data_IF_319795470758
#
_entry.id   IF_319795470758
#
_cell.length_a   1.000
_cell.length_b   1.000
_cell.length_c   1.000
_cell.angle_alpha   90.00
_cell.angle_beta   90.00
_cell.angle_gamma   90.00
#
_symmetry.space_group_name_H-M   'P 1'
#
loop_
_entity.id
_entity.type
_entity.pdbx_description
1 polymer ?
#
# COMPACT_ATOMS: atom_id res chain seq x y z
N UNK A 1 -9.29 -51.87 32.00
CA UNK A 1 -10.99 -51.70 32.36
C UNK A 1 -10.97 -50.05 32.15
N UNK A 2 -10.69 -48.96 32.52
CA UNK A 2 -10.44 -47.51 32.04
C UNK A 2 -9.59 -47.43 30.89
N UNK A 3 -8.71 -47.74 30.57
CA UNK A 3 -8.21 -48.02 28.87
C UNK A 3 -9.19 -48.31 28.02
N UNK A 4 -9.90 -49.27 28.02
CA UNK A 4 -11.05 -49.98 27.26
C UNK A 4 -12.32 -49.14 26.94
N UNK A 5 -12.58 -48.70 27.79
CA UNK A 5 -13.26 -47.25 28.38
C UNK A 5 -13.06 -46.19 26.75
N UNK A 6 -12.25 -45.30 27.76
CA UNK A 6 -11.20 -44.16 26.79
C UNK A 6 -10.95 -44.78 25.75
N UNK A 7 -10.72 -45.85 24.78
CA UNK A 7 -10.58 -46.10 23.18
C UNK A 7 -12.14 -46.35 23.06
N UNK A 8 -13.36 -46.90 23.35
CA UNK A 8 -14.72 -46.82 23.08
C UNK A 8 -15.26 -45.51 22.94
N UNK A 9 -14.73 -44.69 23.91
CA UNK A 9 -15.49 -43.31 23.87
C UNK A 9 -15.11 -42.73 22.71
N UNK A 10 -13.94 -42.56 22.19
CA UNK A 10 -12.71 -41.70 21.21
C UNK A 10 -13.41 -42.40 20.11
N UNK A 11 -13.52 -43.93 19.94
CA UNK A 11 -14.24 -44.26 18.23
C UNK A 11 -15.36 -44.38 18.58
N UNK A 12 -16.73 -43.94 19.57
CA UNK A 12 -17.61 -43.58 19.68
C UNK A 12 -17.72 -41.92 18.67
N UNK A 13 -16.92 -41.37 19.71
CA UNK A 13 -16.78 -39.87 19.56
C UNK A 13 -16.40 -39.10 17.85
N UNK A 14 -15.13 -40.50 17.41
CA UNK A 14 -14.73 -40.11 16.01
C UNK A 14 -15.72 -40.50 14.71
N UNK A 15 -16.75 -41.50 15.78
CA UNK A 15 -17.61 -41.72 14.17
C UNK A 15 -18.71 -41.17 14.48
N UNK A 16 -19.27 -40.21 15.28
CA UNK A 16 -20.42 -39.10 15.53
C UNK A 16 -19.97 -38.15 14.91
N UNK A 17 -18.55 -37.93 15.15
CA UNK A 17 -17.51 -36.87 14.03
C UNK A 17 -17.91 -37.29 12.94
N UNK A 18 -17.56 -38.39 12.23
CA UNK A 18 -17.46 -38.82 10.58
C UNK A 18 -18.85 -38.87 10.32
N UNK A 19 -20.29 -39.48 11.08
CA UNK A 19 -21.16 -39.50 10.80
C UNK A 19 -22.41 -37.96 11.15
N UNK A 20 -21.29 -37.09 11.26
CA UNK A 20 -22.15 -35.46 11.66
C UNK A 20 -21.83 -34.99 10.09
N UNK A 21 -20.42 -35.88 9.69
CA UNK A 21 -20.20 -35.21 8.48
C UNK A 21 -20.58 -35.43 6.75
N UNK A 22 -21.58 -36.63 6.99
CA UNK A 22 -22.54 -37.20 6.19
C UNK A 22 -22.89 -36.81 5.27
N UNK A 23 -23.95 -35.29 5.64
CA UNK A 23 -24.78 -34.52 5.02
C UNK A 23 -24.15 -34.08 3.59
N UNK A 24 -24.17 -35.11 2.31
CA UNK A 24 -24.36 -34.64 1.37
C UNK A 24 -24.24 -33.06 1.14
N UNK A 25 -23.96 -32.12 1.36
CA UNK A 25 -24.31 -30.84 0.95
C UNK A 25 -24.01 -30.59 -0.10
N UNK A 26 -25.36 -30.47 -0.70
CA UNK A 26 -25.62 -30.40 -2.63
C UNK A 26 -24.25 -29.72 -2.65
N UNK A 27 -23.52 -29.99 -3.65
CA UNK A 27 -22.28 -29.05 -4.09
C UNK A 27 -22.97 -27.26 -4.70
N UNK A 28 -22.98 -26.25 -4.28
CA UNK A 28 -23.69 -25.44 -4.89
C UNK A 28 -23.31 -24.97 -5.76
N UNK A 29 -24.75 -24.84 -6.63
CA UNK A 29 -24.74 -24.31 -8.21
C UNK A 29 -23.84 -22.95 -8.67
N UNK A 30 -23.98 -22.83 -9.88
CA UNK A 30 -23.11 -21.68 -10.47
C UNK A 30 -23.51 -20.10 -10.12
N UNK A 31 -24.80 -20.32 -9.62
CA UNK A 31 -25.39 -18.81 -10.00
C UNK A 31 -25.39 -18.81 -7.95
N UNK A 32 -25.32 -19.86 -7.39
CA UNK A 32 -25.28 -19.73 -6.39
C UNK A 32 -23.71 -19.21 -5.49
N UNK A 33 -22.87 -19.49 -6.63
CA UNK A 33 -21.22 -19.19 -6.43
C UNK A 33 -20.81 -17.76 -6.41
N UNK A 34 -21.81 -17.62 -7.59
CA UNK A 34 -21.77 -15.97 -7.87
C UNK A 34 -22.55 -15.26 -6.98
N UNK A 35 -23.33 -15.60 -6.50
CA UNK A 35 -24.09 -14.79 -5.35
C UNK A 35 -23.63 -15.08 -4.34
N UNK A 36 -22.54 -15.70 -3.94
CA UNK A 36 -21.69 -15.82 -2.89
C UNK A 36 -20.78 -14.92 -2.73
N UNK A 37 -20.09 -14.73 -4.10
CA UNK A 37 -18.92 -13.91 -4.56
C UNK A 37 -19.51 -12.67 -4.13
N UNK A 38 -20.08 -12.04 -4.51
CA UNK A 38 -21.18 -10.59 -4.49
C UNK A 38 -21.01 -10.87 -3.36
N UNK A 39 -22.11 -11.57 -2.02
CA UNK A 39 -22.02 -10.94 -1.09
C UNK A 39 -20.56 -11.32 -0.22
N UNK A 40 -19.51 -11.55 -0.64
CA UNK A 40 -18.23 -11.27 -0.06
C UNK A 40 -17.84 -10.29 -0.40
N UNK A 41 -18.02 -9.79 -1.80
CA UNK A 41 -17.73 -8.38 -2.27
C UNK A 41 -17.80 -7.02 -1.39
N UNK A 42 -19.27 -7.13 -1.41
CA UNK A 42 -20.27 -6.27 -0.53
C UNK A 42 -20.07 -6.59 0.90
N UNK A 43 -18.91 -7.15 1.39
CA UNK A 43 -18.16 -7.25 3.31
C UNK A 43 -16.88 -7.25 2.51
N UNK A 44 -16.42 -6.70 1.79
CA UNK A 44 -14.78 -6.09 1.73
C UNK A 44 -14.08 -7.55 2.37
N UNK A 45 -14.58 -8.90 1.78
CA UNK A 45 -14.00 -10.10 1.70
C UNK A 45 -13.86 -10.46 0.37
N UNK A 46 -12.54 -10.23 -0.38
CA UNK A 46 -11.88 -10.39 -1.40
C UNK A 46 -11.83 -11.77 -1.12
N UNK A 47 -11.02 -12.32 -0.31
CA UNK A 47 -10.63 -13.68 -0.55
C UNK A 47 -11.60 -14.81 -0.60
N UNK A 48 -12.80 -14.38 0.15
CA UNK A 48 -14.17 -15.43 -0.28
C UNK A 48 -14.49 -15.35 -1.54
N UNK A 49 -14.56 -13.77 -2.02
CA UNK A 49 -15.25 -13.69 -3.40
C UNK A 49 -14.36 -14.21 -4.17
N UNK A 50 -12.90 -13.98 -4.20
CA UNK A 50 -12.08 -14.99 -5.74
C UNK A 50 -12.38 -16.41 -5.58
N UNK A 51 -12.27 -16.76 -4.24
CA UNK A 51 -12.88 -18.44 -4.40
C UNK A 51 -13.90 -18.74 -4.36
N UNK A 52 -14.85 -17.67 -4.56
CA UNK A 52 -16.42 -18.36 -5.12
C UNK A 52 -16.67 -18.41 -6.49
N UNK A 53 -16.20 -16.92 -6.86
CA UNK A 53 -16.03 -16.86 -8.27
C UNK A 53 -15.10 -18.03 -9.29
N UNK A 54 -13.65 -18.28 -8.87
CA UNK A 54 -12.78 -19.43 -9.35
C UNK A 54 -13.48 -20.49 -9.46
N UNK A 55 -14.43 -21.32 -8.00
CA UNK A 55 -15.18 -22.45 -8.30
C UNK A 55 -15.68 -22.46 -9.67
N UNK A 56 -16.68 -20.70 -9.50
CA UNK A 56 -17.62 -20.77 -10.56
C UNK A 56 -17.34 -20.95 -11.95
N UNK A 57 -15.85 -20.47 -12.26
CA UNK A 57 -15.35 -20.31 -13.42
C UNK A 57 -14.82 -22.25 -13.76
N UNK A 58 -14.46 -22.74 -12.71
CA UNK A 58 -14.05 -24.35 -12.71
C UNK A 58 -15.07 -25.34 -13.12
N UNK A 59 -16.28 -24.68 -12.96
CA UNK A 59 -17.50 -25.35 -13.12
C UNK A 59 -18.07 -24.93 -14.75
N UNK A 60 -18.26 -23.31 -15.06
CA UNK A 60 -18.56 -22.80 -16.06
C UNK A 60 -17.49 -21.47 -16.58
N UNK A 61 -16.53 -22.32 -17.39
CA UNK A 61 -15.23 -21.50 -17.57
C UNK A 61 -15.87 -20.22 -18.45
N UNK A 62 -16.77 -20.30 -19.39
CA UNK A 62 -17.59 -19.15 -20.25
C UNK A 62 -18.43 -18.50 -18.93
N UNK A 63 -18.18 -18.56 -17.86
CA UNK A 63 -19.58 -17.71 -17.15
C UNK A 63 -18.83 -16.10 -16.95
N UNK A 64 -19.11 -15.45 -17.46
CA UNK A 64 -19.07 -13.65 -17.73
C UNK A 64 -19.19 -13.20 -16.69
N UNK A 65 -20.46 -13.42 -15.81
CA UNK A 65 -19.86 -12.58 -14.14
C UNK A 65 -18.90 -12.95 -13.33
N UNK A 66 -18.58 -14.61 -13.77
CA UNK A 66 -17.33 -15.35 -12.71
C UNK A 66 -16.38 -14.63 -12.96
N UNK A 67 -16.13 -13.90 -14.54
CA UNK A 67 -15.00 -13.66 -14.76
C UNK A 67 -14.81 -12.19 -14.85
N UNK A 68 -15.81 -11.92 -14.18
CA UNK A 68 -16.18 -9.86 -13.53
C UNK A 68 -15.56 -10.19 -12.11
N UNK A 69 -16.33 -11.13 -12.04
CA UNK A 69 -16.32 -11.32 -10.71
C UNK A 69 -15.19 -11.37 -9.97
N UNK A 70 -14.08 -12.25 -10.40
CA UNK A 70 -12.79 -12.70 -10.23
C UNK A 70 -11.58 -11.09 -10.43
N UNK A 71 -12.34 -10.24 -11.89
CA UNK A 71 -11.60 -8.63 -11.72
C UNK A 71 -12.21 -8.03 -10.39
N UNK A 72 -13.10 -7.91 -10.13
CA UNK A 72 -13.32 -7.45 -9.26
C UNK A 72 -12.56 -7.47 -7.50
N UNK A 73 -12.60 -8.36 -7.37
CA UNK A 73 -11.93 -9.23 -6.08
C UNK A 73 -10.37 -9.28 -5.93
N UNK A 74 -9.76 -9.30 -7.12
CA UNK A 74 -8.65 -9.11 -6.96
C UNK A 74 -7.99 -7.51 -7.20
N UNK A 75 -8.74 -6.42 -7.33
CA UNK A 75 -8.54 -5.24 -7.38
C UNK A 75 -8.65 -4.66 -5.85
N UNK A 76 -9.87 -5.11 -5.54
CA UNK A 76 -10.53 -5.37 -3.89
C UNK A 76 -9.05 -5.71 -3.18
N UNK A 77 -8.56 -6.82 -3.04
CA UNK A 77 -7.03 -7.16 -2.76
C UNK A 77 -5.90 -6.55 -2.99
N UNK A 78 -5.91 -5.92 -3.97
CA UNK A 78 -4.80 -4.94 -4.38
C UNK A 78 -4.74 -4.15 -4.12
N UNK A 79 -5.90 -3.41 -3.95
CA UNK A 79 -6.43 -1.70 -3.00
C UNK A 79 -5.81 -2.26 -1.75
N UNK A 80 -6.68 -3.11 -0.88
CA UNK A 80 -6.38 -3.44 0.80
C UNK A 80 -4.96 -3.71 0.62
N UNK A 81 -4.27 -4.82 -0.17
CA UNK A 81 -2.58 -4.85 0.03
C UNK A 81 -2.11 -3.83 -0.05
N UNK A 82 -2.38 -3.08 -1.00
CA UNK A 82 -1.00 -1.51 -1.13
C UNK A 82 -1.64 -0.67 -0.13
N UNK A 83 -2.81 -0.32 0.55
CA UNK A 83 -3.10 0.49 1.14
C UNK A 83 -2.48 -0.24 3.06
N UNK A 84 -2.74 -1.77 3.41
CA UNK A 84 -1.73 -2.31 3.98
C UNK A 84 -0.29 -1.88 4.35
N UNK A 85 0.21 -2.12 2.85
CA UNK A 85 1.93 -1.90 2.70
C UNK A 85 2.14 -0.50 3.13
N UNK A 86 1.36 0.73 2.96
CA UNK A 86 1.41 2.04 2.55
C UNK A 86 1.23 2.33 4.58
N UNK A 87 0.21 1.30 5.19
CA UNK A 87 -0.01 1.50 6.52
C UNK A 87 1.04 1.31 7.35
N UNK A 88 1.86 0.49 6.64
CA UNK A 88 3.14 -0.36 7.61
C UNK A 88 3.85 0.62 7.22
N UNK A 89 3.67 1.71 6.18
CA UNK A 89 4.76 2.07 5.95
C UNK A 89 4.89 4.01 6.92
N UNK A 90 3.00 4.35 6.75
CA UNK A 90 2.90 5.20 7.65
C UNK A 90 2.66 5.01 9.41
N UNK A 91 3.30 4.70 10.06
CA UNK A 91 3.70 4.80 11.13
C UNK A 91 2.90 5.87 12.01
N UNK A 92 1.30 5.80 12.36
CA UNK A 92 0.86 6.99 12.86
C UNK A 92 1.57 7.58 14.01
N UNK A 93 2.30 8.66 13.84
CA UNK A 93 2.91 9.37 14.89
C UNK A 93 2.32 9.24 16.37
N UNK A 94 2.55 8.55 17.32
CA UNK A 94 1.83 8.12 18.43
C UNK A 94 1.65 9.61 19.17
N UNK A 95 0.23 10.03 19.34
CA UNK A 95 -0.27 11.13 19.79
C UNK A 95 -0.05 11.22 21.13
N UNK A 96 0.70 11.49 22.41
CA UNK A 96 0.75 10.92 23.81
C UNK A 96 -0.03 12.20 24.02
N UNK A 97 -0.79 11.94 25.21
CA UNK A 97 -1.61 12.84 25.84
C UNK A 97 -0.49 13.91 26.78
N UNK A 98 -0.37 14.78 26.85
CA UNK A 98 0.78 15.92 27.53
C UNK A 98 1.25 15.47 28.84
N UNK A 99 0.12 14.80 29.67
CA UNK A 99 0.57 13.88 30.86
C UNK A 99 1.65 13.18 30.63
N UNK A 100 1.38 12.29 29.39
CA UNK A 100 2.47 10.85 28.86
C UNK A 100 3.64 12.03 28.37
N UNK A 101 3.51 12.82 27.74
CA UNK A 101 4.91 13.81 27.44
C UNK A 101 5.52 14.08 28.14
N UNK A 102 4.91 14.57 29.16
CA UNK A 102 5.49 15.46 30.64
C UNK A 102 6.39 14.23 31.32
N UNK A 103 5.77 12.96 31.01
CA UNK A 103 6.24 11.76 32.18
C UNK A 103 7.56 11.12 31.00
N UNK A 104 7.13 11.33 29.69
CA UNK A 104 8.63 11.28 28.50
C UNK A 104 9.55 11.69 28.88
N UNK A 105 9.40 13.36 29.06
CA UNK A 105 10.61 13.91 28.92
C UNK A 105 11.17 14.08 30.04
N UNK A 106 10.34 13.77 31.41
CA UNK A 106 11.05 13.83 32.70
C UNK A 106 11.76 12.59 32.87
N UNK A 107 11.49 11.25 32.44
CA UNK A 107 12.19 10.64 32.47
C UNK A 107 13.63 10.46 31.95
N UNK A 108 13.74 10.92 30.40
CA UNK A 108 14.60 11.67 29.41
C UNK A 108 15.86 12.34 30.49
N UNK A 109 14.99 13.34 30.95
CA UNK A 109 16.01 14.48 31.92
C UNK A 109 16.46 13.82 32.68
N UNK A 110 15.72 13.02 33.75
CA UNK A 110 16.13 12.22 34.70
C UNK A 110 17.59 11.41 34.50
N UNK A 111 17.57 10.62 33.00
CA UNK A 111 17.89 9.74 32.57
C UNK A 111 19.55 10.59 32.03
N UNK A 112 19.15 12.28 31.64
CA UNK A 112 20.62 13.09 31.24
C UNK A 112 20.30 12.89 29.86
N UNK A 113 19.23 12.60 28.86
CA UNK A 113 19.01 12.19 27.47
C UNK A 113 18.42 13.96 26.93
N UNK A 114 17.61 14.54 27.37
CA UNK A 114 17.23 15.92 27.06
C UNK A 114 18.47 16.62 26.74
N UNK A 115 19.86 16.56 27.90
CA UNK A 115 21.33 17.23 27.57
C UNK A 115 21.67 16.81 25.86
N UNK A 116 21.47 15.22 26.18
CA UNK A 116 22.26 15.04 25.16
C UNK A 116 21.91 14.80 23.74
N UNK A 117 20.53 15.49 23.63
CA UNK A 117 19.87 15.95 22.52
C UNK A 117 19.92 17.11 21.71
N UNK A 118 20.59 17.65 22.98
CA UNK A 118 20.47 19.30 22.76
C UNK A 118 18.80 20.22 23.04
N UNK A 119 18.57 19.51 24.28
CA UNK A 119 17.27 19.75 24.19
C UNK A 119 16.83 19.93 25.59
N UNK A 120 16.10 21.34 25.91
CA UNK A 120 15.82 21.48 27.79
C UNK A 120 14.44 20.47 27.71
N UNK A 121 13.88 20.81 28.92
CA UNK A 121 12.10 20.23 29.34
C UNK A 121 11.62 20.88 28.54
N UNK A 122 11.28 22.17 28.16
CA UNK A 122 10.03 23.12 27.68
C UNK A 122 10.21 22.46 26.04
N UNK A 123 11.38 22.54 25.72
CA UNK A 123 11.64 22.45 24.43
C UNK A 123 11.21 20.51 24.02
N UNK A 124 11.62 19.44 25.21
CA UNK A 124 10.86 18.27 24.43
C UNK A 124 9.41 18.08 24.60
N UNK A 125 8.76 18.86 25.67
CA UNK A 125 7.22 18.71 25.95
C UNK A 125 6.81 19.46 24.85
N UNK A 126 7.23 20.59 23.97
CA UNK A 126 6.70 20.88 22.50
C UNK A 126 6.97 20.04 21.90
N UNK A 127 8.34 19.78 21.62
CA UNK A 127 8.78 18.85 20.46
C UNK A 127 8.07 17.30 20.74
N UNK A 128 7.03 16.79 21.88
CA UNK A 128 6.35 16.02 22.18
C UNK A 128 5.02 15.98 21.47
N UNK A 129 4.57 17.27 21.73
CA UNK A 129 2.83 17.81 21.36
C UNK A 129 2.73 17.34 19.62
N UNK A 130 2.23 16.26 19.25
CA UNK A 130 1.59 16.06 17.91
C UNK A 130 1.32 16.81 16.91
N UNK A 131 0.64 18.21 17.96
CA UNK A 131 0.43 19.86 16.89
C UNK A 131 1.31 20.23 16.39
N UNK A 132 2.93 19.91 17.39
CA UNK A 132 3.93 20.39 16.60
C UNK A 132 5.36 20.30 15.44
N UNK A 133 5.15 21.09 15.15
CA UNK A 133 5.84 20.86 13.86
C UNK A 133 6.99 20.43 13.71
N UNK A 134 7.63 19.45 14.41
CA UNK A 134 8.71 18.70 15.14
C UNK A 134 8.95 17.65 16.31
N UNK A 135 7.64 17.30 16.12
CA UNK A 135 7.48 15.96 16.95
C UNK A 135 8.26 14.90 16.86
N UNK A 136 8.39 14.19 17.80
CA UNK A 136 9.62 13.29 18.45
C UNK A 136 9.22 12.03 17.04
N UNK A 137 7.66 11.64 16.91
CA UNK A 137 7.83 10.11 15.77
C UNK A 137 7.48 9.10 16.56
N UNK A 138 8.36 9.16 17.89
CA UNK A 138 8.30 7.57 18.02
C UNK A 138 6.96 7.39 18.29
N UNK A 139 6.44 5.58 18.08
CA UNK A 139 6.28 4.44 18.24
C UNK A 139 4.88 4.35 19.70
N UNK A 140 4.29 4.39 20.06
CA UNK A 140 3.35 4.13 21.32
C UNK A 140 4.19 3.20 22.45
N UNK A 141 4.78 2.40 21.98
CA UNK A 141 5.39 1.32 22.40
C UNK A 141 6.69 2.10 23.40
N UNK A 142 7.51 2.99 22.25
CA UNK A 142 8.63 3.19 23.24
C UNK A 142 7.92 4.68 23.33
N UNK A 143 7.07 5.11 23.34
CA UNK A 143 6.68 6.50 24.45
C UNK A 143 6.27 6.08 25.91
N UNK A 144 5.63 4.57 25.90
CA UNK A 144 4.51 3.98 27.21
C UNK A 144 5.43 3.73 27.92
N UNK A 145 6.40 2.52 27.36
CA UNK A 145 7.86 1.88 27.96
C UNK A 145 8.98 3.41 28.46
N UNK A 146 8.94 4.03 28.38
CA UNK A 146 10.01 5.62 28.70
C UNK A 146 9.42 6.35 29.54
N UNK A 147 7.60 6.38 29.34
CA UNK A 147 7.43 7.70 29.95
C UNK A 147 7.12 6.72 31.43
N UNK A 148 6.60 5.11 31.56
CA UNK A 148 6.63 4.29 32.63
C UNK A 148 7.88 3.48 32.87
N UNK A 149 9.24 3.67 32.57
CA UNK A 149 10.33 3.37 32.90
C UNK A 149 10.71 3.25 34.42
N UNK A 150 10.47 2.07 35.08
CA UNK A 150 11.34 2.50 36.31
C UNK A 150 13.03 3.02 36.20
N UNK A 151 13.64 2.90 35.95
CA UNK A 151 15.10 2.80 35.64
C UNK A 151 15.44 3.76 34.59
N UNK A 152 16.82 4.28 34.75
CA UNK A 152 17.44 4.57 33.47
C UNK A 152 17.79 3.97 32.79
N UNK A 153 18.55 2.37 33.24
CA UNK A 153 18.47 1.15 31.94
C UNK A 153 17.45 0.66 31.30
N UNK A 154 15.89 0.27 32.35
CA UNK A 154 14.98 -0.01 31.35
C UNK A 154 14.57 1.65 30.09
N UNK A 155 14.73 2.89 30.39
CA UNK A 155 14.55 3.92 29.65
C UNK A 155 15.33 3.59 28.41
N UNK A 156 16.79 3.00 28.86
CA UNK A 156 17.33 2.97 27.57
C UNK A 156 17.66 1.66 26.31
N UNK A 157 16.73 0.94 27.08
CA UNK A 157 16.41 -0.52 26.44
C UNK A 157 15.11 0.18 25.51
N UNK A 158 14.28 0.70 26.14
CA UNK A 158 12.70 1.69 25.55
C UNK A 158 13.42 2.59 24.84
N UNK A 159 14.36 3.31 24.58
CA UNK A 159 14.85 4.06 23.61
C UNK A 159 16.01 3.21 22.43
N UNK A 160 15.86 2.10 22.97
CA UNK A 160 17.09 1.59 22.03
C UNK A 160 17.18 1.67 20.68
N UNK A 161 15.44 1.21 19.85
CA UNK A 161 15.14 1.58 18.77
C UNK A 161 15.43 2.93 18.04
N UNK A 162 15.49 4.07 18.80
CA UNK A 162 15.69 5.35 18.90
C UNK A 162 16.61 6.13 18.88
N UNK A 163 17.76 6.05 19.78
CA UNK A 163 18.76 6.66 20.34
C UNK A 163 19.46 6.65 18.83
N UNK A 164 20.24 8.20 18.47
CA UNK A 164 20.80 8.17 17.00
C UNK A 164 22.14 8.18 17.66
N UNK A 165 22.82 7.75 17.51
CA UNK A 165 24.69 7.64 17.79
C UNK A 165 25.10 8.65 17.36
N UNK A 166 26.27 8.43 18.86
CA UNK A 166 27.12 9.69 19.40
C UNK A 166 27.54 10.20 18.13
N UNK A 167 28.46 11.14 17.92
CA UNK A 167 28.69 12.01 16.82
C UNK A 167 30.07 11.51 16.54
N UNK A 168 31.06 10.69 17.65
CA UNK A 168 32.00 9.86 17.31
C UNK A 168 31.82 8.14 16.89
N UNK A 169 30.36 7.65 17.05
CA UNK A 169 29.68 6.37 16.81
C UNK A 169 29.39 6.83 15.22
N UNK A 170 29.10 7.66 14.81
CA UNK A 170 28.72 8.44 13.39
C UNK A 170 30.17 8.53 12.67
N UNK A 171 30.97 8.96 13.10
CA UNK A 171 32.70 9.32 12.51
C UNK A 171 33.35 8.00 12.44
N UNK A 172 32.84 6.79 12.96
CA UNK A 172 34.10 5.51 12.68
C UNK A 172 32.73 5.03 12.23
N UNK A 173 31.50 5.13 11.65
CA UNK A 173 30.34 4.15 11.30
C UNK A 173 30.91 4.49 9.60
N UNK A 174 30.90 6.08 9.41
CA UNK A 174 30.91 6.24 7.83
C UNK A 174 32.67 6.43 7.31
N UNK A 175 33.23 6.38 8.27
CA UNK A 175 34.50 5.86 7.68
C UNK A 175 34.80 4.25 7.42
N UNK A 176 34.05 3.49 8.24
CA UNK A 176 33.69 2.12 8.01
C UNK A 176 32.78 1.62 6.86
N UNK A 177 32.08 2.72 6.26
CA UNK A 177 31.21 2.42 5.39
C UNK A 177 32.25 3.08 3.87
N UNK A 178 33.01 3.79 4.23
CA UNK A 178 34.02 4.36 2.71
C UNK A 178 34.76 2.92 2.90
N UNK A 179 35.51 2.62 4.12
CA UNK A 179 36.20 1.38 3.41
C UNK A 179 35.95 0.30 3.04
N UNK A 180 34.68 0.25 3.36
CA UNK A 180 33.04 -0.92 2.61
C UNK A 180 33.16 -0.59 1.19
N UNK A 181 33.54 0.93 0.43
CA UNK A 181 33.22 1.05 -0.60
C UNK A 181 31.36 1.86 -0.74
N UNK A 182 30.83 2.04 0.18
CA UNK A 182 29.38 2.17 0.39
C UNK A 182 29.10 3.39 0.23
N UNK A 183 30.52 4.46 0.40
CA UNK A 183 29.95 5.86 -0.01
C UNK A 183 30.96 6.04 -1.52
N UNK A 184 29.84 6.76 -2.11
CA UNK A 184 30.92 7.38 -3.33
C UNK A 184 31.13 9.39 -3.16
N UNK A 185 32.73 9.27 -4.15
CA UNK A 185 33.04 10.84 -3.71
C UNK A 185 32.03 11.86 -4.60
N UNK A 186 31.27 10.81 -5.32
CA UNK A 186 30.68 12.22 -7.14
C UNK A 186 29.20 12.11 -6.12
N UNK A 187 28.69 11.53 -5.14
CA UNK A 187 26.81 12.13 -4.61
C UNK A 187 26.76 11.72 -2.87
N UNK A 188 27.69 11.05 -2.27
CA UNK A 188 27.89 11.15 -1.15
C UNK A 188 29.13 10.92 0.06
N UNK A 189 29.80 11.12 0.09
CA UNK A 189 30.84 11.60 0.71
C UNK A 189 30.84 10.85 2.34
N UNK A 190 31.71 10.60 2.99
CA UNK A 190 32.08 10.57 4.54
C UNK A 190 31.71 11.72 5.23
N UNK A 191 32.12 12.76 4.93
CA UNK A 191 31.61 14.05 5.58
C UNK A 191 29.73 14.51 5.44
N UNK A 192 29.42 13.97 4.30
CA UNK A 192 27.90 14.12 4.27
C UNK A 192 27.17 13.35 5.16
N UNK A 193 28.02 11.98 4.96
CA UNK A 193 26.95 10.78 5.59
C UNK A 193 27.59 11.23 7.31
N UNK A 194 28.63 11.70 8.01
CA UNK A 194 28.77 12.28 8.95
C UNK A 194 27.36 13.32 9.40
N UNK A 195 27.05 14.02 9.12
CA UNK A 195 26.51 14.95 8.78
C UNK A 195 24.77 14.47 9.27
N UNK A 196 24.81 14.07 8.18
CA UNK A 196 23.29 13.10 8.47
C UNK A 196 23.08 11.75 8.85
N UNK A 197 24.30 11.37 9.56
CA UNK A 197 24.06 9.65 10.23
C UNK A 197 23.03 9.97 11.59
N UNK A 198 23.09 11.17 12.33
CA UNK A 198 22.33 11.63 13.27
C UNK A 198 20.58 10.96 13.30
N UNK A 199 20.38 11.32 11.90
CA UNK A 199 18.95 11.43 11.47
C UNK A 199 18.89 9.92 10.80
N UNK A 200 19.76 9.49 10.16
CA UNK A 200 19.32 8.10 9.47
C UNK A 200 19.40 6.94 9.90
N UNK A 201 19.80 6.58 10.96
CA UNK A 201 20.36 5.45 11.79
C UNK A 201 20.44 5.73 13.33
N UNK A 202 20.40 4.92 14.26
CA UNK A 202 20.43 4.40 15.28
C UNK A 202 21.72 4.37 15.49
N UNK A 203 22.00 4.46 17.16
CA UNK A 203 22.86 3.88 18.00
C UNK A 203 22.81 2.37 18.03
N UNK A 204 22.05 1.74 18.35
CA UNK A 204 22.23 0.48 18.31
C UNK A 204 22.60 -0.07 16.78
N UNK A 205 22.20 -0.28 16.00
CA UNK A 205 22.85 -0.25 14.52
C UNK A 205 24.19 0.34 14.08
N UNK A 206 23.92 1.50 14.84
CA UNK A 206 25.76 1.68 14.64
C UNK A 206 26.98 0.66 15.48
N UNK A 207 26.22 0.76 16.78
CA UNK A 207 26.91 -0.45 17.40
C UNK A 207 27.39 -1.71 16.80
N UNK A 208 26.14 -2.03 16.13
CA UNK A 208 26.42 -3.44 15.53
C UNK A 208 26.77 -3.29 14.66
N UNK A 209 27.00 -2.68 13.42
CA UNK A 209 27.94 -2.40 12.31
C UNK A 209 29.43 -2.43 13.20
N UNK A 210 29.56 -1.64 13.58
CA UNK A 210 31.21 -1.00 14.19
C UNK A 210 31.70 -2.27 15.03
N UNK A 211 31.04 -3.35 15.56
CA UNK A 211 30.72 -4.57 16.32
C UNK A 211 31.15 -5.74 15.37
N UNK A 212 31.26 -5.50 13.70
CA UNK A 212 31.36 -6.74 12.73
C UNK A 212 32.32 -6.97 12.06
N UNK A 213 33.22 -7.56 11.98
CA UNK A 213 34.34 -8.26 11.44
C UNK A 213 34.40 -8.01 9.76
N UNK A 214 33.12 -7.67 9.19
CA UNK A 214 33.02 -7.83 7.71
C UNK A 214 32.06 -6.77 7.04
N UNK A 215 32.12 -6.32 6.22
CA UNK A 215 30.75 -5.30 5.29
C UNK A 215 29.97 -5.77 5.43
N UNK A 216 29.87 -7.01 5.04
CA UNK A 216 28.57 -8.23 4.65
C UNK A 216 27.79 -8.20 5.79
N UNK A 217 28.07 -8.93 7.15
CA UNK A 217 27.58 -9.17 7.81
C UNK A 217 27.05 -7.76 8.97
N UNK A 218 28.09 -6.74 8.43
CA UNK A 218 27.76 -5.25 9.37
C UNK A 218 26.25 -5.24 8.67
N UNK A 219 26.12 -5.19 7.06
CA UNK A 219 25.02 -4.79 6.68
C UNK A 219 23.46 -5.51 7.28
N UNK A 220 24.03 -6.41 7.75
CA UNK A 220 22.57 -6.90 8.49
C UNK A 220 22.35 -7.01 9.84
N UNK A 221 23.07 -5.26 10.54
CA UNK A 221 22.65 -4.84 11.71
C UNK A 221 21.27 -3.44 11.60
N UNK A 222 21.02 -3.13 10.24
CA UNK A 222 20.56 -2.31 9.99
C UNK A 222 19.44 -2.15 10.00
N UNK A 223 17.76 -2.06 10.27
CA UNK A 223 17.15 -2.74 10.40
C UNK A 223 16.03 -2.85 8.79
N UNK A 224 15.59 -4.28 8.54
CA UNK A 224 15.02 -4.92 7.32
C UNK A 224 13.87 -4.87 7.41
N UNK A 225 13.07 -4.01 6.99
CA UNK A 225 12.08 -4.10 6.13
C UNK A 225 11.82 -3.98 5.04
N UNK A 226 12.89 -3.19 4.02
CA UNK A 226 12.70 -3.49 2.60
C UNK A 226 12.81 -5.25 2.10
N UNK A 227 13.07 -5.93 3.10
CA UNK A 227 12.75 -7.75 2.66
C UNK A 227 11.43 -7.82 2.44
N UNK A 228 10.96 -7.51 3.85
CA UNK A 228 9.41 -7.86 3.98
C UNK A 228 8.60 -7.06 3.23
N UNK A 229 9.00 -5.66 2.99
CA UNK A 229 7.98 -5.44 1.49
C UNK A 229 8.43 -6.12 0.52
N UNK A 230 9.51 -6.43 -0.24
CA UNK A 230 9.17 -7.00 -1.12
C UNK A 230 8.88 -7.99 -0.78
N UNK A 231 8.85 -9.10 0.10
CA UNK A 231 8.21 -10.25 0.15
C UNK A 231 7.07 -10.10 0.31
N UNK A 232 6.30 -9.30 0.57
CA UNK A 232 5.09 -9.20 0.99
C UNK A 232 4.66 -8.41 -0.92
N UNK A 233 5.03 -7.71 -1.37
CA UNK A 233 5.05 -7.39 -2.80
C UNK A 233 4.91 -8.46 -3.60
N UNK A 234 6.27 -9.15 -3.17
CA UNK A 234 5.93 -10.48 -4.25
C UNK A 234 5.10 -11.62 -3.80
N UNK A 235 4.27 -11.83 -2.17
CA UNK A 235 3.39 -12.39 -2.13
C UNK A 235 2.06 -11.52 -2.50
N UNK A 236 1.45 -10.73 -2.80
CA UNK A 236 0.72 -9.99 -3.46
C UNK A 236 0.42 -10.28 -5.42
N UNK A 237 1.80 -9.86 -5.54
CA UNK A 237 2.10 -9.86 -6.86
C UNK A 237 1.64 -11.63 -7.69
N UNK A 238 2.16 -12.26 -7.15
CA UNK A 238 2.26 -13.64 -6.96
C UNK A 238 0.93 -14.61 -7.12
N UNK A 239 0.00 -13.60 -6.54
CA UNK A 239 -1.47 -13.91 -6.29
C UNK A 239 -1.94 -13.11 -7.79
N UNK A 240 -1.30 -12.80 -8.45
CA UNK A 240 -2.42 -11.95 -9.82
C UNK A 240 -2.13 -12.88 -10.75
N UNK A 241 -3.11 -13.58 -11.13
CA UNK A 241 -3.50 -14.05 -12.42
C UNK A 241 -3.36 -13.30 -14.02
N UNK A 242 -2.52 -13.36 -14.65
CA UNK A 242 -2.93 -12.77 -16.09
C UNK A 242 -4.70 -12.15 -16.55
N UNK A 243 -5.37 -13.15 -15.98
CA UNK A 243 -7.13 -13.93 -15.76
C UNK A 243 -7.37 -12.49 -15.73
N UNK A 244 -7.22 -11.81 -15.31
CA UNK A 244 -8.26 -10.29 -15.46
C UNK A 244 -8.38 -9.74 -16.17
N UNK A 245 -6.99 -9.83 -17.02
CA UNK A 245 -7.05 -8.75 -18.16
C UNK A 245 -7.94 -9.76 -19.83
N UNK A 246 -7.53 -11.24 -19.55
CA UNK A 246 -8.54 -11.97 -20.32
C UNK A 246 -9.61 -11.88 -20.28
N UNK A 247 -10.02 -11.60 -18.62
CA UNK A 247 -11.39 -11.81 -18.78
C UNK A 247 -12.17 -10.67 -19.30
N UNK A 248 -11.24 -9.49 -19.06
CA UNK A 248 -12.55 -8.09 -19.22
C UNK A 248 -12.45 -8.56 -21.05
N UNK A 249 -10.94 -8.64 -21.87
CA UNK A 249 -11.59 -8.72 -23.33
C UNK A 249 -13.00 -10.08 -23.48
N UNK A 250 -12.75 -11.22 -22.62
CA UNK A 250 -13.80 -12.12 -22.73
C UNK A 250 -15.09 -11.30 -22.47
N UNK A 251 -15.40 -10.86 -21.61
CA UNK A 251 -16.68 -10.12 -21.03
C UNK A 251 -17.39 -9.18 -22.71
N UNK A 252 -15.91 -8.20 -22.85
CA UNK A 252 -16.56 -7.63 -24.00
C UNK A 252 -17.10 -8.02 -25.39
N UNK A 253 -17.96 -7.42 -25.83
CA UNK A 253 -18.70 -8.21 -26.61
C UNK A 253 -19.67 -8.87 -26.57
N UNK A 254 -20.10 -9.25 -25.63
CA UNK A 254 -21.10 -9.86 -25.15
C UNK A 254 -22.26 -8.87 -24.29
N UNK A 255 -22.88 -8.49 -25.60
CA UNK A 255 -24.27 -8.19 -25.83
C UNK A 255 -25.36 -8.05 -24.20
N UNK A 256 -25.54 -7.33 -24.17
CA UNK A 256 -26.36 -7.15 -22.52
C UNK A 256 -25.71 -8.01 -21.38
N UNK A 257 -23.96 -7.60 -21.50
CA UNK A 257 -23.41 -8.12 -19.63
C UNK A 257 -24.37 -6.89 -18.40
N UNK A 258 -24.68 -7.82 -17.73
CA UNK A 258 -24.80 -6.75 -16.22
C UNK A 258 -24.17 -7.62 -15.32
N UNK A 259 -23.60 -7.01 -14.37
CA UNK A 259 -23.68 -7.91 -12.72
C UNK A 259 -23.90 -6.15 -11.56
N UNK A 260 -25.00 -6.85 -11.09
CA UNK A 260 -25.58 -6.39 -10.33
C UNK A 260 -24.96 -6.23 -9.24
N UNK A 261 -24.73 -5.47 -8.41
CA UNK A 261 -24.06 -5.42 -7.10
C UNK A 261 -24.53 -4.27 -5.76
N UNK A 262 -24.97 -5.04 -4.61
CA UNK A 262 -25.27 -4.28 -3.94
C UNK A 262 -24.48 -2.93 -3.30
N UNK A 263 -22.97 -3.11 -3.45
CA UNK A 263 -22.34 -2.34 -2.54
C UNK A 263 -20.58 -2.96 -2.87
N UNK A 264 -19.67 -1.89 -3.69
CA UNK A 264 -18.18 -2.19 -3.84
C UNK A 264 -17.68 -0.94 -3.23
N UNK A 265 -16.41 -1.10 -2.05
CA UNK A 265 -15.95 -0.15 -2.03
C UNK A 265 -14.34 -0.58 -2.79
N UNK A 266 -13.46 -0.03 -3.17
CA UNK A 266 -12.65 0.11 -3.26
C UNK A 266 -11.82 1.50 -3.27
N UNK A 267 -10.21 1.41 -2.41
CA UNK A 267 -9.83 2.94 -2.59
C UNK A 267 -8.74 2.91 -3.71
N UNK A 268 -8.40 3.52 -4.58
CA UNK A 268 -7.15 3.35 -5.24
C UNK A 268 -5.96 4.00 -4.73
N UNK A 269 -6.32 5.07 -4.16
CA UNK A 269 -5.25 5.68 -2.68
C UNK A 269 -5.13 6.46 -2.34
N UNK A 270 -5.79 5.71 -1.48
CA UNK A 270 -6.52 6.12 0.46
C UNK A 270 -5.87 6.95 0.96
N UNK A 271 -4.23 6.99 0.81
CA UNK A 271 -3.13 7.57 1.61
C UNK A 271 -2.64 8.92 0.57
N UNK A 272 -3.17 9.23 -0.54
CA UNK A 272 -3.13 10.36 -1.48
C UNK A 272 -4.23 11.00 -1.38
N UNK A 273 -5.56 11.01 -0.30
CA UNK A 273 -6.23 11.68 0.17
C UNK A 273 -7.20 11.38 -1.22
N UNK A 274 -7.53 10.44 -1.77
CA UNK A 274 -7.83 10.46 -2.88
C UNK A 274 -9.41 9.53 -2.31
N UNK A 275 -10.78 9.59 -1.83
CA UNK A 275 -11.33 9.02 -1.39
C UNK A 275 -11.96 7.63 -2.22
N UNK A 276 -12.42 7.06 -1.38
CA UNK A 276 -13.17 5.47 -2.01
C UNK A 276 -13.63 5.54 -2.68
N UNK A 277 -13.65 5.18 -4.26
CA UNK A 277 -14.28 4.56 -5.16
C UNK A 277 -15.51 3.89 -4.52
N UNK A 278 -17.33 4.35 -4.67
CA UNK A 278 -18.00 3.37 -4.04
C UNK A 278 -18.85 3.56 -5.09
N UNK A 279 -19.22 1.83 -5.50
CA UNK A 279 -20.06 1.70 -6.52
C UNK A 279 -21.16 1.14 -6.41
N UNK A 280 -22.23 0.91 -6.49
CA UNK A 280 -23.35 0.32 -6.30
C UNK A 280 -24.76 0.03 -7.64
N UNK A 281 -25.02 -1.26 -7.63
CA UNK A 281 -26.11 -1.25 -8.66
C UNK A 281 -25.83 -1.91 -9.85
N UNK A 282 -26.12 -1.75 -11.45
CA UNK A 282 -25.44 -2.53 -12.54
C UNK A 282 -24.35 -2.50 -12.87
N UNK A 283 -23.23 -2.75 -13.19
CA UNK A 283 -21.79 -2.83 -13.55
C UNK A 283 -22.79 -3.35 -14.88
N UNK A 284 -21.94 -2.66 -15.86
CA UNK A 284 -21.95 -2.97 -17.68
C UNK A 284 -20.55 -2.74 -18.47
N UNK A 285 -20.32 -2.75 -19.37
CA UNK A 285 -19.26 -2.84 -20.22
C UNK A 285 -18.12 -1.74 -19.59
N UNK A 286 -18.69 -0.26 -19.66
CA UNK A 286 -18.08 0.29 -19.14
C UNK A 286 -17.16 0.02 -17.71
N UNK A 287 -17.98 -0.25 -16.96
CA UNK A 287 -17.51 -0.61 -15.35
C UNK A 287 -16.29 -1.79 -15.81
N UNK A 288 -16.44 -2.17 -17.10
CA UNK A 288 -15.75 -3.75 -17.33
C UNK A 288 -14.51 -2.99 -17.09
N UNK A 289 -14.07 -1.97 -18.02
CA UNK A 289 -12.62 -0.96 -18.77
C UNK A 289 -12.30 -0.97 -17.50
N UNK A 290 -13.27 0.43 -16.38
CA UNK A 290 -12.36 0.65 -15.43
C UNK A 290 -11.51 -0.21 -14.54
N UNK A 291 -12.21 -1.22 -14.11
CA UNK A 291 -11.74 -2.28 -13.26
C UNK A 291 -10.57 -2.71 -14.30
N UNK A 292 -10.80 -3.43 -15.07
CA UNK A 292 -9.40 -3.75 -16.07
C UNK A 292 -8.76 -2.54 -15.99
N UNK A 293 -8.59 -1.67 -16.55
CA UNK A 293 -7.75 -0.66 -16.26
C UNK A 293 -6.73 -0.57 -14.73
N UNK A 294 -7.30 -0.47 -13.74
CA UNK A 294 -7.03 -0.65 -12.36
C UNK A 294 -5.78 -1.88 -12.26
N UNK A 295 -6.66 -2.77 -12.70
CA UNK A 295 -6.22 -4.22 -12.52
C UNK A 295 -4.62 -4.22 -12.81
N UNK A 296 -4.99 -4.07 -14.15
CA UNK A 296 -3.41 -3.69 -15.29
C UNK A 296 -2.54 -2.49 -14.84
N UNK A 297 -3.18 -1.35 -13.77
CA UNK A 297 -2.14 -0.42 -13.54
C UNK A 297 -1.97 -1.05 -12.34
N UNK A 298 -2.40 -1.46 -11.56
CA UNK A 298 -1.35 -1.88 -10.28
C UNK A 298 -0.24 -3.33 -10.13
N UNK A 299 -0.90 -4.29 -11.37
CA UNK A 299 0.43 -5.34 -12.46
C UNK A 299 1.52 -4.27 -12.44
N UNK A 300 1.16 -3.32 -13.60
CA UNK A 300 2.40 -2.54 -13.60
C UNK A 300 3.11 -1.95 -12.47
N UNK A 301 2.48 -1.22 -11.57
CA UNK A 301 3.09 -0.77 -10.35
C UNK A 301 3.70 -1.86 -9.39
N UNK A 302 3.42 -3.10 -9.19
CA UNK A 302 4.17 -3.77 -8.83
C UNK A 302 5.31 -4.38 -9.12
N UNK A 303 5.12 -4.75 -10.74
CA UNK A 303 6.06 -5.12 -11.60
C UNK A 303 7.25 -4.05 -11.24
N UNK A 304 7.12 -2.97 -11.30
CA UNK A 304 8.27 -1.49 -11.11
C UNK A 304 8.74 -1.87 -9.83
N UNK A 305 7.75 -2.35 -9.02
CA UNK A 305 8.28 -2.40 -7.54
C UNK A 305 9.36 -3.36 -7.43
N UNK A 306 9.05 -4.47 -7.90
CA UNK A 306 9.62 -5.94 -8.20
C UNK A 306 10.61 -5.84 -9.07
N UNK A 307 11.45 -4.90 -9.93
CA UNK A 307 12.08 -4.23 -10.97
C UNK A 307 12.79 -3.80 -10.21
N UNK A 308 13.11 -3.13 -9.39
CA UNK A 308 13.95 -2.34 -8.57
C UNK A 308 13.97 -2.91 -6.88
N UNK A 309 15.79 -2.61 -6.53
CA UNK A 309 15.29 -2.77 -4.55
C UNK A 309 14.51 -2.07 -4.69
N UNK A 310 13.95 -2.42 -3.37
CA UNK A 310 12.83 -1.39 -2.55
C UNK A 310 13.40 -1.48 -1.21
N UNK A 311 14.51 -2.03 -1.22
CA UNK A 311 15.00 -2.47 0.43
C UNK A 311 15.88 -0.80 1.48
N UNK A 312 14.66 -0.56 1.69
CA UNK A 312 14.17 1.01 2.35
C UNK A 312 15.17 1.09 3.97
N UNK A 313 15.74 1.92 4.25
CA UNK A 313 15.75 1.88 6.02
C UNK A 313 14.57 2.70 6.49
N UNK A 314 13.93 1.72 6.99
CA UNK A 314 12.36 2.87 7.27
C UNK A 314 13.04 3.93 8.41
N UNK A 315 13.51 3.73 9.11
CA UNK A 315 14.21 5.41 9.58
C UNK A 315 14.61 6.38 9.05
N UNK A 316 14.84 6.50 7.56
CA UNK A 316 14.70 7.22 7.00
C UNK A 316 13.52 8.09 6.26
N UNK A 317 12.37 6.94 6.60
CA UNK A 317 10.59 7.31 6.67
C UNK A 317 9.82 8.34 7.81
N UNK A 318 11.02 8.58 9.18
CA UNK A 318 10.21 8.77 10.17
C UNK A 318 9.73 10.55 10.63
N UNK A 319 9.87 11.23 9.05
CA UNK A 319 9.38 12.99 8.16
C UNK A 319 8.69 12.35 6.94
N UNK A 320 7.12 11.36 7.45
CA UNK A 320 6.74 11.86 6.09
C UNK A 320 5.77 12.70 6.67
N UNK A 321 5.76 14.04 6.02
CA UNK A 321 5.16 15.18 6.11
C UNK A 321 3.74 14.50 6.10
N UNK A 322 2.62 15.41 7.20
CA UNK A 322 1.25 14.65 7.29
C UNK A 322 0.67 15.23 6.05
N UNK A 323 -0.58 14.39 5.11
CA UNK A 323 -0.32 14.75 3.85
C UNK A 323 -1.63 16.06 3.96
N UNK A 324 -0.98 17.03 2.92
CA UNK A 324 -2.22 18.15 2.96
C UNK A 324 -3.89 17.81 3.45
N UNK A 325 -4.11 18.23 4.51
CA UNK A 325 -6.48 17.93 4.14
C UNK A 325 -7.06 18.02 3.24
N UNK A 326 -6.35 18.37 1.97
CA UNK A 326 -6.84 19.07 0.75
C UNK A 326 -6.18 18.31 -0.60
N UNK A 327 -6.70 18.00 -1.10
CA UNK A 327 -6.14 17.35 -2.70
C UNK A 327 -5.64 18.95 -3.13
N UNK A 328 -6.94 19.69 -3.07
CA UNK A 328 -6.45 21.34 -4.37
C UNK A 328 -5.54 22.09 -3.24
N UNK A 329 -5.08 21.62 -1.89
CA UNK A 329 -4.12 22.81 -1.31
C UNK A 329 -2.51 22.20 -1.96
N UNK A 330 -2.31 21.34 -2.29
CA UNK A 330 -1.57 20.14 -2.72
C UNK A 330 -0.48 21.64 -3.95
N UNK A 331 -0.99 22.43 -4.25
CA UNK A 331 -0.50 23.48 -5.00
C UNK A 331 -0.08 24.29 -4.47
N UNK A 332 -0.17 24.84 -3.08
CA UNK A 332 0.34 26.08 -2.13
C UNK A 332 1.38 25.22 -1.09
N UNK A 333 1.13 23.93 -0.82
CA UNK A 333 2.71 23.43 0.16
C UNK A 333 3.58 23.04 -0.58
N UNK A 334 5.15 24.19 -1.11
CA UNK A 334 6.03 23.45 -1.46
C UNK A 334 7.02 23.58 -0.47
N UNK A 335 6.58 23.35 0.81
CA UNK A 335 7.46 22.91 1.71
C UNK A 335 7.52 20.85 2.11
N UNK A 336 5.85 20.79 2.00
CA UNK A 336 5.78 19.36 1.86
C UNK A 336 6.72 18.90 0.73
N UNK A 337 6.74 19.78 -0.58
CA UNK A 337 7.21 18.62 -1.42
C UNK A 337 8.89 18.52 -1.39
N UNK A 338 9.21 19.74 -0.96
CA UNK A 338 10.73 19.83 -0.24
C UNK A 338 10.85 18.76 0.50
N UNK A 339 9.92 18.07 1.68
CA UNK A 339 10.25 17.48 2.46
C UNK A 339 9.92 16.12 1.74
N UNK A 340 9.12 15.96 1.16
CA UNK A 340 9.12 14.60 0.14
C UNK A 340 10.45 14.31 -0.69
N UNK A 341 11.34 15.42 -1.52
CA UNK A 341 12.03 15.35 -2.20
C UNK A 341 13.50 15.01 -0.78
N UNK A 342 13.34 15.66 0.07
CA UNK A 342 14.41 15.52 1.31
C UNK A 342 14.38 13.92 1.52
N UNK A 343 13.25 13.43 1.98
CA UNK A 343 13.22 12.04 2.03
C UNK A 343 13.54 11.14 0.86
N UNK A 344 12.91 10.86 -0.35
CA UNK A 344 13.51 10.43 -1.30
C UNK A 344 15.16 10.37 -1.37
N UNK A 345 15.31 11.70 -1.46
CA UNK A 345 17.09 11.74 -1.70
C UNK A 345 17.72 11.50 0.10
N UNK A 346 17.50 11.19 0.94
CA UNK A 346 17.62 10.33 1.86
C UNK A 346 17.94 8.85 1.41
N UNK A 347 16.99 8.04 1.03
CA UNK A 347 16.25 6.53 0.78
C UNK A 347 17.70 6.68 -0.12
N UNK A 348 18.32 7.59 -1.55
CA UNK A 348 18.37 7.33 -2.50
C UNK A 348 19.85 7.21 -2.38
N UNK A 349 20.59 7.90 -1.15
CA UNK A 349 21.43 8.20 -0.65
C UNK A 349 22.05 7.36 0.59
N UNK A 350 21.44 6.63 1.30
CA UNK A 350 21.28 5.74 2.43
C UNK A 350 23.05 4.88 2.01
N UNK A 351 23.95 5.07 2.44
CA UNK A 351 25.04 4.05 2.29
C UNK A 351 24.98 3.01 3.12
N UNK A 352 24.07 2.63 4.01
CA UNK A 352 23.37 0.96 4.26
C UNK A 352 22.64 0.16 3.21
N UNK A 353 22.25 1.12 1.90
CA UNK A 353 21.27 0.85 0.84
C UNK A 353 21.63 1.31 0.20
N UNK A 354 23.03 1.16 -0.63
CA UNK A 354 23.49 1.70 -1.48
C UNK A 354 23.07 1.44 -3.20
N UNK A 355 22.27 -0.06 -2.96
CA UNK A 355 21.14 -0.44 -4.04
C UNK A 355 20.16 -0.17 -4.47
N UNK A 356 19.36 0.78 -3.17
CA UNK A 356 18.05 1.45 -3.41
C UNK A 356 17.87 1.84 -5.02
N UNK A 357 16.79 1.29 -4.96
CA UNK A 357 16.46 1.84 -6.62
C UNK A 357 17.30 0.85 -8.04
N UNK A 358 18.63 0.33 -7.85
CA UNK A 358 18.97 -0.55 -8.58
C UNK A 358 18.03 -1.33 -8.99
N UNK A 359 18.00 -1.58 -10.02
CA UNK A 359 17.43 -2.91 -11.30
C UNK A 359 17.62 -4.07 -10.42
N UNK A 360 16.97 -4.92 -10.07
CA UNK A 360 16.90 -6.55 -9.74
C UNK A 360 17.53 -7.01 -10.84
N UNK A 361 18.33 -8.47 -10.48
CA UNK A 361 18.33 -9.27 -11.62
C UNK A 361 16.96 -9.56 -12.46
N UNK A 362 16.04 -9.94 -12.28
CA UNK A 362 14.67 -9.80 -12.83
C UNK A 362 14.24 -8.85 -13.24
N UNK A 363 14.82 -7.17 -13.09
CA UNK A 363 14.07 -6.32 -13.74
C UNK A 363 13.92 -5.83 -14.56
N UNK A 364 15.05 -6.47 -15.73
CA UNK A 364 15.45 -6.28 -17.01
C UNK A 364 14.23 -6.59 -17.39
N UNK A 365 13.51 -7.78 -17.04
CA UNK A 365 12.42 -8.33 -17.99
C UNK A 365 10.71 -7.83 -17.02
N UNK A 366 10.78 -7.35 -16.37
CA UNK A 366 9.98 -6.75 -15.22
C UNK A 366 9.48 -5.29 -16.16
N UNK A 367 10.64 -4.49 -16.22
CA UNK A 367 10.01 -3.41 -17.03
C UNK A 367 9.30 -2.87 -18.29
N UNK A 368 9.92 -3.76 -19.33
CA UNK A 368 9.39 -4.07 -20.27
C UNK A 368 7.86 -4.50 -20.43
N UNK A 369 7.47 -5.44 -19.33
CA UNK A 369 6.44 -5.97 -19.20
C UNK A 369 5.65 -4.90 -18.84
N UNK A 370 5.43 -4.30 -17.49
CA UNK A 370 5.32 -3.02 -16.96
C UNK A 370 4.88 -1.71 -18.01
N UNK A 371 5.55 -1.62 -18.93
CA UNK A 371 5.42 -0.51 -19.67
C UNK A 371 4.16 -0.96 -20.52
N UNK A 372 3.95 -2.93 -21.35
CA UNK A 372 2.96 -3.19 -21.90
C UNK A 372 1.78 -2.98 -21.04
N UNK A 373 1.75 -2.83 -19.66
CA UNK A 373 0.56 -3.43 -18.51
C UNK A 373 0.21 -1.65 -18.67
N UNK A 374 0.94 -0.52 -18.81
CA UNK A 374 0.83 0.37 -18.29
C UNK A 374 0.12 0.96 -19.12
N UNK A 375 0.72 1.17 -20.89
CA UNK A 375 -0.25 0.96 -22.22
C UNK A 375 -1.22 0.17 -22.61
N UNK A 376 -1.97 -0.69 -21.88
CA UNK A 376 -2.66 -1.31 -21.65
C UNK A 376 -3.76 -1.08 -20.60
N UNK A 377 -3.43 -0.65 -19.44
CA UNK A 377 -4.35 0.47 -18.57
C UNK A 377 -5.16 1.44 -19.52
N UNK A 378 -3.81 2.41 -20.09
CA UNK A 378 -4.66 3.70 -20.51
C UNK A 378 -5.51 2.93 -21.93
N UNK A 379 -5.16 1.92 -22.54
CA UNK A 379 -6.28 1.61 -23.54
C UNK A 379 -7.87 1.77 -22.88
N UNK A 380 -7.82 0.96 -21.37
CA UNK A 380 -9.12 0.50 -20.90
C UNK A 380 -9.68 1.76 -20.19
N UNK A 381 -9.08 2.27 -19.53
CA UNK A 381 -9.39 4.26 -19.25
C UNK A 381 -10.28 4.93 -20.69
N UNK A 382 -9.54 4.68 -21.33
CA UNK A 382 -9.68 5.44 -23.00
C UNK A 382 -11.03 4.64 -23.17
N UNK A 383 -11.27 3.08 -23.55
CA UNK A 383 -12.47 2.57 -23.53
C UNK A 383 -13.45 2.96 -22.83
N UNK A 384 -13.46 2.73 -21.57
CA UNK A 384 -14.61 3.38 -20.58
C UNK A 384 -14.80 4.81 -21.03
N UNK A 385 -14.28 5.61 -20.74
CA UNK A 385 -14.92 7.16 -21.00
C UNK A 385 -15.36 6.83 -22.35
N UNK A 386 -15.09 6.22 -23.53
CA UNK A 386 -15.41 5.93 -24.94
C UNK A 386 -16.85 5.42 -24.69
N UNK A 387 -17.05 4.25 -23.84
CA UNK A 387 -18.48 3.48 -23.60
C UNK A 387 -19.28 4.53 -22.69
N UNK A 388 -18.74 5.34 -21.89
CA UNK A 388 -19.92 6.06 -21.22
C UNK A 388 -20.23 8.03 -21.95
N UNK A 389 -19.36 8.51 -23.22
CA UNK A 389 -19.66 8.92 -24.29
C UNK A 389 -20.83 8.36 -25.16
N UNK A 390 -20.93 7.02 -25.24
CA UNK A 390 -21.75 6.10 -26.59
C UNK A 390 -22.74 5.95 -25.83
N UNK A 391 -23.21 6.31 -24.14
CA UNK A 391 -24.37 5.96 -23.60
C UNK A 391 -25.53 6.62 -23.98
N UNK A 392 -26.44 6.63 -24.65
CA UNK A 392 -28.00 7.62 -24.93
C UNK A 392 -28.87 7.16 -23.69
N UNK A 393 -28.61 6.22 -22.45
CA UNK A 393 -29.89 6.09 -21.70
C UNK A 393 -28.61 6.05 -20.00
N UNK A 394 -28.96 6.68 -19.60
CA UNK A 394 -27.99 7.15 -17.91
C UNK A 394 -29.27 6.51 -16.71
N UNK A 395 -29.36 5.39 -16.43
CA UNK A 395 -30.57 4.66 -15.45
C UNK A 395 -29.93 4.71 -14.24
N UNK A 396 -30.69 5.35 -13.05
CA UNK A 396 -29.48 5.74 -12.17
C UNK A 396 -29.37 4.54 -11.31
N UNK A 397 -30.13 3.61 -11.95
CA UNK A 397 -29.37 2.05 -11.25
C UNK A 397 -28.18 1.32 -11.76
N UNK A 398 -27.73 2.27 -12.41
CA UNK A 398 -26.32 1.76 -12.89
C UNK A 398 -25.16 2.83 -11.80
N UNK A 399 -23.85 1.97 -11.79
CA UNK A 399 -22.62 2.13 -11.16
C UNK A 399 -22.31 3.40 -11.68
N UNK A 400 -22.33 4.00 -12.30
CA UNK A 400 -21.84 5.50 -12.83
C UNK A 400 -23.31 6.41 -13.35
N UNK A 401 -24.40 6.93 -11.96
CA UNK A 401 -25.06 7.72 -12.39
C UNK A 401 -24.30 8.91 -13.47
N UNK A 402 -24.99 9.54 -14.65
CA UNK A 402 -25.05 10.86 -14.85
C UNK A 402 -26.00 11.80 -14.38
N UNK A 403 -25.80 13.19 -14.53
CA UNK A 403 -26.36 13.96 -13.60
C UNK A 403 -26.71 15.11 -14.85
N UNK A 404 -28.14 14.48 -15.74
CA UNK A 404 -28.20 15.16 -16.98
C UNK A 404 -29.10 16.29 -16.96
N UNK A 405 -28.42 17.53 -17.20
CA UNK A 405 -28.68 18.63 -16.59
C UNK A 405 -29.69 19.02 -17.59
N UNK A 406 -29.44 18.82 -18.67
CA UNK A 406 -30.20 19.63 -20.12
C UNK A 406 -31.51 18.58 -20.44
N UNK A 407 -31.26 17.26 -20.01
CA UNK A 407 -32.83 16.45 -20.33
C UNK A 407 -32.53 15.83 -21.30
N UNK A 408 -31.44 16.13 -22.73
CA UNK A 408 -31.24 15.33 -23.59
C UNK A 408 -30.96 13.94 -23.83
N UNK A 409 -30.78 12.75 -22.83
CA UNK A 409 -30.72 12.22 -22.32
C UNK A 409 -28.98 11.38 -23.22
N UNK A 410 -28.49 12.11 -23.28
CA UNK A 410 -27.10 12.08 -23.72
C UNK A 410 -25.82 12.36 -23.50
N UNK A 411 -24.85 12.10 -22.75
CA UNK A 411 -23.48 13.24 -22.49
C UNK A 411 -22.97 14.07 -23.35
N UNK A 412 -23.09 15.19 -22.92
CA UNK A 412 -22.41 16.39 -23.66
C UNK A 412 -22.01 17.50 -22.85
N UNK A 413 -21.53 18.73 -23.51
CA UNK A 413 -20.89 19.44 -22.62
C UNK A 413 -21.59 20.10 -21.94
N UNK A 414 -21.07 20.35 -20.50
CA UNK A 414 -21.89 21.29 -19.13
C UNK A 414 -22.31 19.94 -18.53
N UNK A 415 -22.11 18.71 -19.15
CA UNK A 415 -23.22 17.65 -18.16
C UNK A 415 -21.78 16.69 -17.32
N UNK A 416 -22.39 16.40 -16.15
CA UNK A 416 -21.58 15.46 -15.34
C UNK A 416 -21.61 14.24 -15.09
N UNK A 417 -20.98 13.34 -15.24
CA UNK A 417 -20.73 12.01 -14.77
C UNK A 417 -20.28 11.84 -13.16
N UNK A 418 -20.77 11.47 -12.41
CA UNK A 418 -20.57 10.97 -11.08
C UNK A 418 -20.03 9.89 -10.98
N UNK A 419 -18.65 9.84 -10.54
CA UNK A 419 -17.87 8.59 -10.20
C UNK A 419 -17.91 8.95 -8.40
N UNK A 420 -18.93 8.25 -7.79
CA UNK A 420 -19.60 8.22 -6.75
C UNK A 420 -18.12 8.05 -5.57
N UNK A 421 -17.98 8.82 -5.22
CA UNK A 421 -16.78 8.59 -4.03
C UNK A 421 -15.59 9.04 -4.88
N UNK A 422 -15.49 9.66 -5.97
CA UNK A 422 -14.12 9.94 -6.65
C UNK A 422 -14.23 11.90 -7.02
N UNK A 423 -14.94 12.12 -8.53
CA UNK A 423 -14.99 13.37 -8.45
C UNK A 423 -16.24 13.37 -9.68
N UNK A 424 -16.65 14.51 -9.76
CA UNK A 424 -17.36 14.58 -10.74
C UNK A 424 -16.84 14.61 -12.26
N UNK A 425 -16.64 14.18 -13.31
CA UNK A 425 -16.26 14.34 -14.84
C UNK A 425 -17.17 14.98 -15.35
N UNK A 426 -16.83 16.54 -15.79
CA UNK A 426 -17.38 16.54 -17.19
C UNK A 426 -16.25 16.55 -18.08
N UNK A 427 -17.57 16.95 -19.36
CA UNK A 427 -17.59 16.17 -20.66
C UNK A 427 -16.25 16.62 -21.41
N UNK A 428 -15.63 17.84 -20.86
CA UNK A 428 -14.56 18.94 -20.97
C UNK A 428 -13.16 17.96 -20.60
N UNK A 429 -13.03 17.25 -19.49
CA UNK A 429 -12.05 16.72 -18.53
C UNK A 429 -11.96 15.78 -18.98
N UNK A 430 -13.35 14.80 -19.78
CA UNK A 430 -12.93 13.65 -20.44
C UNK A 430 -12.80 13.47 -21.60
N UNK A 431 -12.73 14.28 -22.30
CA UNK A 431 -12.05 14.92 -23.68
C UNK A 431 -10.64 15.39 -23.44
N UNK A 432 -10.05 15.74 -22.58
CA UNK A 432 -8.68 16.52 -22.41
C UNK A 432 -8.01 14.76 -21.80
N UNK A 433 -8.48 14.32 -20.78
CA UNK A 433 -7.71 13.15 -20.48
C UNK A 433 -8.31 11.75 -21.09
N UNK A 434 -9.19 12.11 -22.67
CA UNK A 434 -8.52 10.88 -23.78
C UNK A 434 -7.86 10.81 -24.45
N UNK A 435 -7.44 12.48 -24.84
CA UNK A 435 -6.19 12.96 -25.24
C UNK A 435 -5.19 12.59 -24.51
N UNK A 436 -4.99 12.76 -23.57
CA UNK A 436 -3.78 12.34 -22.29
C UNK A 436 -3.59 10.82 -22.56
N UNK A 437 -4.66 9.64 -22.42
CA UNK A 437 -4.14 8.32 -22.45
C UNK A 437 -3.80 7.93 -23.44
N UNK A 438 -4.72 8.92 -24.95
CA UNK A 438 -4.04 8.21 -25.92
C UNK A 438 -2.67 8.40 -26.42
N UNK A 439 -2.10 10.06 -25.85
CA UNK A 439 -0.59 9.93 -25.72
C UNK A 439 0.26 9.12 -24.63
N UNK A 440 -0.02 8.52 -23.70
CA UNK A 440 0.88 7.82 -23.19
C UNK A 440 0.33 6.59 -23.69
N UNK A 441 -0.47 5.87 -24.52
CA UNK A 441 -0.75 4.37 -24.56
C UNK A 441 0.25 4.40 -25.77
N UNK A 442 0.32 5.60 -26.79
CA UNK A 442 1.27 5.80 -28.00
C UNK A 442 3.19 5.75 -27.48
N UNK A 443 2.54 6.27 -26.22
CA UNK A 443 4.32 6.60 -25.85
C UNK A 443 4.70 5.28 -25.07
N UNK A 444 4.19 4.28 -24.49
CA UNK A 444 4.68 2.85 -24.44
C UNK A 444 4.30 1.31 -25.32
N UNK A 445 3.22 1.63 -26.24
CA UNK A 445 3.57 1.24 -27.02
C UNK A 445 4.74 0.86 -28.47
N UNK A 446 5.59 2.35 -28.59
CA UNK A 446 6.90 2.20 -29.03
C UNK A 446 8.16 1.55 -28.71
#
# INVERSE_FOLDING_TARGET
>A
MRQVAGLLTLVLATSVLLAGCAGETEEPSVDDLIAQGKACLSRNDHSCAYQAFRKALNRKPSSEQAKYGVILANDQSLSFGLDGILEMLTVDPYAPSQDECFAFCTNLDRCGWLNAWGLDMEMCVEKCDPESDVAFGYSEAVFVCTAYAESCSVVKECLSPVIPPDPGECVDMCFGFDECGFTTLDTYGVLDCIDRCPKLYTRSEAVCFLGRDSCSDGLGCFAHYGPFFQKLIDAFYYEMPDDAVAYADDIYGVEGFEFDIDYLAFSPFEFAGVPALMTSGVHDEAAVHLYAGFSTLYRALFKIALAFNIDINTNTIDLMPEPPDDLLDFGADIDYLWEVIYMLRDILHDPARPNFGYMTEDGAELLPSASHDIARAMREFRRFLGELKAKDDFDASYAFPLDDFNGDGAWSAGELVYLRGWTALDYELADDLDECLEALEATFDD
#
